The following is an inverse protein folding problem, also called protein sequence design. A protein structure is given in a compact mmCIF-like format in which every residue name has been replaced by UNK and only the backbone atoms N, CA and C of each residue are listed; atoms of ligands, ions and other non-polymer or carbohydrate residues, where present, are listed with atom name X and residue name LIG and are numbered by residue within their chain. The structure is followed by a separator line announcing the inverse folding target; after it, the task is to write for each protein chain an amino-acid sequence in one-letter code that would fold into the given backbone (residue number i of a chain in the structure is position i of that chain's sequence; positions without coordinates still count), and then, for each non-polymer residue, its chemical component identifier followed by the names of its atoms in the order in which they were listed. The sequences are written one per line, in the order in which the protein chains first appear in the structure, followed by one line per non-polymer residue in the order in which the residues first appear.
data_IF_526834918439
#
_entry.id   IF_526834918439
#
_cell.length_a   1.000
_cell.length_b   1.000
_cell.length_c   1.000
_cell.angle_alpha   90.00
_cell.angle_beta   90.00
_cell.angle_gamma   90.00
#
_symmetry.space_group_name_H-M   'P 1'
#
loop_
_entity.id
_entity.type
_entity.pdbx_description
1 polymer ?
#
# COMPACT_ATOMS: atom_id res chain seq x y z
N UNK A 1 13.94 -5.48 -16.81
CA UNK A 1 14.42 -6.37 -15.76
C UNK A 1 13.31 -7.32 -15.10
N UNK A 2 13.26 -6.57 -13.74
CA UNK A 2 12.22 -6.87 -12.80
C UNK A 2 11.20 -7.47 -12.88
N UNK A 3 10.40 -6.72 -13.79
CA UNK A 3 9.29 -7.31 -14.25
C UNK A 3 9.02 -8.05 -14.75
N UNK A 4 9.70 -8.01 -15.76
CA UNK A 4 9.95 -9.37 -16.76
C UNK A 4 10.44 -11.03 -16.03
N UNK A 5 11.28 -10.74 -15.07
CA UNK A 5 11.74 -11.90 -13.58
C UNK A 5 10.14 -12.39 -13.12
N UNK A 6 9.22 -11.26 -12.75
CA UNK A 6 8.60 -11.83 -11.92
C UNK A 6 7.49 -13.06 -12.33
N UNK A 7 7.80 -12.27 -13.71
CA UNK A 7 6.42 -13.74 -14.29
C UNK A 7 7.09 -15.02 -15.32
N UNK A 8 8.25 -14.68 -15.03
CA UNK A 8 9.40 -15.70 -15.97
C UNK A 8 9.08 -17.14 -14.52
N UNK A 9 9.09 -18.35 -14.56
CA UNK A 9 9.56 -18.90 -13.78
C UNK A 9 11.19 -19.53 -13.78
N UNK A 10 11.27 -20.06 -12.52
CA UNK A 10 12.82 -20.57 -12.19
C UNK A 10 12.94 -21.95 -12.44
N UNK A 11 13.58 -22.29 -13.18
CA UNK A 11 13.88 -24.10 -12.99
C UNK A 11 13.42 -25.02 -11.66
N UNK A 12 12.39 -25.39 -11.95
CA UNK A 12 12.18 -26.09 -10.74
C UNK A 12 13.52 -27.07 -10.10
N UNK A 13 14.31 -27.63 -10.71
CA UNK A 13 15.04 -29.12 -10.78
C UNK A 13 15.99 -28.41 -9.80
N UNK A 14 16.46 -27.33 -9.43
CA UNK A 14 17.57 -27.03 -8.30
C UNK A 14 17.04 -25.26 -7.48
N UNK A 15 16.21 -24.82 -7.84
CA UNK A 15 15.36 -24.28 -7.06
C UNK A 15 14.74 -24.32 -6.04
N UNK A 16 15.13 -23.87 -4.70
CA UNK A 16 14.33 -24.29 -3.25
C UNK A 16 13.09 -23.46 -3.41
N UNK A 17 11.97 -23.77 -2.31
CA UNK A 17 11.03 -22.96 -1.73
C UNK A 17 9.52 -23.33 -1.84
N UNK A 18 8.61 -22.94 -1.36
CA UNK A 18 7.67 -23.11 -1.10
C UNK A 18 6.32 -22.61 -1.91
N UNK A 19 6.40 -21.43 -2.35
CA UNK A 19 5.62 -20.74 -3.30
C UNK A 19 6.34 -19.99 -4.49
N UNK A 20 5.50 -19.68 -5.83
CA UNK A 20 6.18 -19.45 -6.76
C UNK A 20 6.85 -17.87 -6.10
N UNK A 21 7.98 -17.39 -7.16
CA UNK A 21 8.48 -16.04 -7.44
C UNK A 21 7.18 -14.81 -7.44
N UNK A 22 5.98 -15.43 -8.45
CA UNK A 22 5.45 -14.42 -8.40
C UNK A 22 4.22 -14.51 -7.47
N UNK A 23 4.09 -15.85 -6.90
CA UNK A 23 2.79 -15.96 -5.91
C UNK A 23 3.52 -15.10 -4.40
N UNK A 24 5.17 -15.60 -4.23
CA UNK A 24 5.46 -14.19 -3.33
C UNK A 24 5.38 -12.74 -3.51
N UNK A 25 5.41 -12.53 -4.73
CA UNK A 25 5.30 -11.15 -4.97
C UNK A 25 3.76 -10.66 -4.64
N UNK A 26 2.76 -11.12 -4.89
CA UNK A 26 1.43 -10.82 -5.25
C UNK A 26 0.60 -11.28 -3.46
N UNK A 27 1.69 -12.10 -2.83
CA UNK A 27 1.48 -12.32 -1.42
C UNK A 27 2.09 -10.93 -0.83
N UNK A 28 3.39 -10.58 -1.03
CA UNK A 28 3.70 -9.05 -0.95
C UNK A 28 2.81 -8.11 -1.13
N UNK A 29 2.14 -8.17 -2.29
CA UNK A 29 1.28 -6.61 -3.11
C UNK A 29 -0.44 -6.97 -2.22
N UNK A 30 -0.84 -7.72 -2.03
CA UNK A 30 -2.16 -7.82 -0.87
C UNK A 30 -1.91 -7.29 0.51
N UNK A 31 -0.60 -7.61 0.62
CA UNK A 31 -0.51 -6.33 2.03
C UNK A 31 -0.35 -5.10 2.00
N UNK A 32 0.54 -4.63 1.01
CA UNK A 32 0.51 -3.26 0.57
C UNK A 32 -0.13 -2.32 -0.16
N UNK A 33 -0.90 -3.15 -1.09
CA UNK A 33 -2.43 -2.85 -2.25
C UNK A 33 -3.17 -2.44 -1.54
N UNK A 34 -3.67 -1.71 -0.88
CA UNK A 34 -5.20 -1.63 -0.55
C UNK A 34 -5.01 -0.41 0.35
N UNK A 35 -5.74 -0.10 1.67
CA UNK A 35 -6.59 1.04 1.94
C UNK A 35 -5.06 1.88 2.15
N UNK A 36 -3.83 1.81 1.94
CA UNK A 36 -2.47 2.26 1.84
C UNK A 36 -2.42 3.56 0.82
N UNK A 37 -3.04 2.50 -0.85
CA UNK A 37 -3.23 3.21 -1.71
C UNK A 37 -4.04 4.43 -2.11
N UNK A 38 -5.15 4.13 -1.11
CA UNK A 38 -6.69 4.73 -1.54
C UNK A 38 -6.87 5.54 -0.25
N UNK A 39 -6.94 5.08 0.86
CA UNK A 39 -7.22 6.32 1.89
C UNK A 39 -5.99 6.85 2.11
N UNK A 40 -4.52 6.38 2.46
CA UNK A 40 -3.56 7.00 2.95
C UNK A 40 -3.25 7.67 2.01
N UNK A 41 -3.45 7.78 0.94
CA UNK A 41 -2.84 9.06 -0.42
C UNK A 41 -4.00 10.08 -0.18
N UNK A 42 -5.32 9.93 0.22
CA UNK A 42 -6.26 10.77 0.21
C UNK A 42 -6.12 11.57 1.66
N UNK A 43 -5.36 10.98 2.84
CA UNK A 43 -5.58 11.17 3.58
C UNK A 43 -4.20 12.32 4.02
N UNK A 44 -3.36 11.84 2.93
CA UNK A 44 -1.82 12.74 2.82
C UNK A 44 -2.23 14.00 2.24
N UNK A 45 -3.13 13.95 1.07
CA UNK A 45 -3.45 15.33 0.77
C UNK A 45 -4.67 15.85 1.53
N UNK A 46 -5.11 15.32 2.07
CA UNK A 46 -6.06 16.50 3.72
C UNK A 46 -4.94 16.67 4.36
N UNK A 47 -4.03 15.92 5.04
CA UNK A 47 -3.06 16.52 6.26
C UNK A 47 -1.77 17.59 5.51
N UNK A 48 -1.36 16.88 4.30
CA UNK A 48 -0.63 17.85 3.60
C UNK A 48 -0.10 18.20 2.74
N UNK A 49 -1.45 18.45 1.74
CA UNK A 49 -2.35 19.20 0.56
C UNK A 49 -1.68 18.40 -0.29
N UNK A 50 -1.74 19.02 -1.99
CA UNK A 50 -1.25 18.21 -2.77
C UNK A 50 0.12 17.99 -3.09
N UNK A 51 1.26 18.67 -2.80
CA UNK A 51 2.38 18.47 -2.37
C UNK A 51 2.89 17.19 -2.08
N UNK A 52 1.86 16.49 -0.85
CA UNK A 52 2.29 15.04 -0.15
C UNK A 52 2.25 14.26 -1.58
N UNK A 53 1.61 14.17 -2.69
CA UNK A 53 1.66 13.13 -3.38
C UNK A 53 2.94 13.10 -3.87
N UNK A 54 3.36 14.54 -4.12
CA UNK A 54 4.90 14.16 -5.05
C UNK A 54 5.90 13.67 -4.03
N UNK A 55 6.23 14.05 -2.35
CA UNK A 55 6.50 13.31 -1.68
C UNK A 55 6.68 12.14 -1.24
N UNK A 56 5.26 11.53 -1.32
CA UNK A 56 4.95 9.85 -1.42
C UNK A 56 5.30 9.51 -2.32
N UNK A 57 5.52 9.76 -3.86
CA UNK A 57 5.95 9.48 -4.72
C UNK A 57 7.54 9.38 -4.72
N UNK A 58 7.89 10.12 -4.09
CA UNK A 58 9.39 9.68 -4.17
C UNK A 58 10.17 8.86 -3.10
N UNK A 59 9.02 8.77 -2.03
CA UNK A 59 9.63 7.54 -1.46
C UNK A 59 9.48 6.17 -1.88
N UNK A 60 8.65 6.56 -3.13
CA UNK A 60 8.23 4.74 -3.82
C UNK A 60 9.44 5.04 -4.49
N UNK A 61 10.12 5.77 -4.90
CA UNK A 61 11.62 5.67 -5.65
C UNK A 61 12.75 5.31 -5.11
N UNK A 62 12.67 5.70 -3.88
CA UNK A 62 13.99 5.53 -3.10
C UNK A 62 13.26 3.74 -2.25
N UNK A 63 12.41 3.96 -2.05
CA UNK A 63 11.81 1.87 -1.78
C UNK A 63 11.87 1.01 -2.00
N UNK A 64 12.01 1.59 -3.58
CA UNK A 64 12.61 0.46 -4.44
C UNK A 64 13.78 0.02 -3.87
N UNK A 65 14.66 0.33 -3.78
CA UNK A 65 16.67 0.65 -3.51
C UNK A 65 16.42 -0.31 -2.15
N UNK A 66 15.23 -0.14 -1.05
CA UNK A 66 15.62 -0.31 0.29
C UNK A 66 14.81 -1.95 0.16
N UNK A 67 13.72 -1.94 -0.45
CA UNK A 67 12.77 -2.89 -0.29
C UNK A 67 13.82 -4.35 -1.28
N UNK A 68 14.51 -4.32 -2.60
CA UNK A 68 15.80 -4.85 -3.19
C UNK A 68 16.91 -5.29 -1.71
N UNK A 69 17.65 -4.26 -0.94
CA UNK A 69 18.22 -4.84 0.09
C UNK A 69 17.75 -5.59 0.84
N UNK A 70 16.37 -5.44 1.74
CA UNK A 70 15.82 -5.93 2.34
C UNK A 70 15.68 -7.74 1.93
N UNK A 71 14.61 -7.36 1.12
CA UNK A 71 14.81 -8.79 0.40
C UNK A 71 16.04 -9.93 0.05
N UNK A 72 16.81 -9.32 -0.69
CA UNK A 72 18.06 -9.61 -0.55
C UNK A 72 19.01 -10.55 0.31
N UNK A 73 18.88 -9.98 1.66
CA UNK A 73 19.33 -9.85 2.90
C UNK A 73 18.34 -11.44 3.41
N UNK A 74 17.26 -11.11 3.88
CA UNK A 74 16.25 -12.26 4.19
C UNK A 74 16.22 -13.42 3.15
N UNK A 75 16.39 -13.50 1.76
CA UNK A 75 16.40 -14.78 1.21
C UNK A 75 17.95 -15.54 1.29
N UNK A 76 18.93 -14.73 1.36
CA UNK A 76 20.34 -14.70 1.99
C UNK A 76 20.52 -15.41 3.11
N UNK A 77 19.58 -15.21 4.22
CA UNK A 77 19.84 -15.76 5.57
C UNK A 77 18.71 -16.62 5.60
N UNK A 78 18.16 -16.89 4.92
CA UNK A 78 16.78 -18.70 4.76
C UNK A 78 17.39 -19.36 5.16
N UNK A 79 15.92 -20.44 5.78
CA UNK A 79 16.59 -21.44 6.70
C UNK A 79 15.19 -22.78 6.09
N UNK A 80 15.90 -23.77 5.89
CA UNK A 80 14.90 -24.81 6.71
C UNK A 80 14.75 -25.43 7.78
N UNK A 81 12.81 -24.93 8.07
CA UNK A 81 12.46 -25.69 9.40
C UNK A 81 12.94 -27.25 9.68
N UNK A 82 12.21 -27.85 10.58
CA UNK A 82 12.17 -29.16 10.40
C UNK A 82 10.75 -30.23 9.69
N UNK A 83 10.37 -29.27 9.43
CA UNK A 83 9.14 -29.88 8.09
C UNK A 83 9.28 -29.77 6.60
N UNK A 84 10.92 -29.17 6.86
CA UNK A 84 11.19 -28.83 5.00
C UNK A 84 11.17 -27.58 4.40
N UNK A 85 10.31 -26.92 5.10
CA UNK A 85 9.76 -25.52 4.27
C UNK A 85 10.94 -24.60 4.38
N UNK A 86 10.69 -23.41 3.78
CA UNK A 86 11.67 -22.45 3.81
C UNK A 86 11.04 -21.17 4.40
N UNK A 87 12.02 -20.55 5.35
CA UNK A 87 11.40 -19.60 6.11
C UNK A 87 12.54 -18.70 6.43
N UNK A 88 12.62 -17.43 6.61
CA UNK A 88 13.72 -16.27 6.50
C UNK A 88 12.63 -14.82 6.92
N UNK A 89 13.67 -14.16 6.15
CA UNK A 89 12.87 -12.59 7.57
C UNK A 89 14.76 -12.14 8.58
N UNK A 90 14.00 -10.91 8.41
CA UNK A 90 15.00 -10.08 8.96
C UNK A 90 15.64 -10.69 10.19
N UNK A 91 15.00 -11.19 11.24
CA UNK A 91 15.45 -12.07 12.93
C UNK A 91 16.14 -12.85 12.05
N UNK A 92 15.90 -13.84 10.72
CA UNK A 92 16.55 -14.66 10.46
C UNK A 92 18.38 -14.51 10.05
N UNK A 93 18.49 -13.04 9.70
CA UNK A 93 19.32 -12.27 8.91
C UNK A 93 20.69 -11.57 10.24
N UNK A 94 19.47 -11.14 11.10
CA UNK A 94 20.18 -10.46 11.63
C UNK A 94 20.87 -11.55 13.13
N UNK A 95 20.33 -12.45 13.34
CA UNK A 95 20.84 -13.66 14.12
C UNK A 95 22.19 -14.39 13.27
N UNK A 96 22.42 -14.83 11.92
CA UNK A 96 23.32 -15.19 11.23
C UNK A 96 24.28 -14.30 10.73
N UNK A 97 23.95 -13.23 10.21
CA UNK A 97 24.63 -12.03 9.71
C UNK A 97 25.67 -11.05 10.70
N UNK A 98 25.40 -11.25 11.56
CA UNK A 98 25.63 -10.70 12.79
C UNK A 98 27.35 -10.91 13.13
N UNK A 99 28.09 -10.52 13.62
CA UNK A 99 30.07 -10.84 13.64
C UNK A 99 29.61 -11.35 15.04
N UNK A 100 28.88 -10.09 15.90
CA UNK A 100 28.68 -10.38 17.64
C UNK A 100 27.39 -11.35 17.40
N UNK A 101 27.36 -12.75 17.71
CA UNK A 101 26.84 -13.34 17.79
C UNK A 101 25.32 -13.44 18.97
N UNK A 102 25.42 -12.70 20.31
CA UNK A 102 24.81 -12.67 21.14
C UNK A 102 23.81 -11.04 21.11
N UNK A 103 24.37 -10.34 20.11
CA UNK A 103 23.80 -9.08 19.49
C UNK A 103 23.00 -9.34 18.73
N UNK A 104 23.61 -9.92 17.45
CA UNK A 104 22.53 -10.87 16.17
C UNK A 104 21.40 -11.09 16.93
N UNK A 105 21.61 -12.34 18.20
CA UNK A 105 20.33 -12.89 18.56
C UNK A 105 19.49 -12.08 19.37
N UNK A 106 19.80 -11.32 19.76
CA UNK A 106 19.16 -9.94 20.72
C UNK A 106 18.24 -9.50 19.66
N UNK A 107 18.96 -8.67 18.71
CA UNK A 107 18.15 -8.29 17.92
C UNK A 107 16.86 -8.69 16.98
N UNK A 108 17.31 -10.14 16.70
CA UNK A 108 16.36 -10.94 16.22
C UNK A 108 15.13 -11.23 16.99
N UNK A 109 15.14 -11.78 18.25
CA UNK A 109 13.99 -12.07 18.92
C UNK A 109 13.79 -10.43 19.26
N UNK A 110 13.73 -9.48 19.66
CA UNK A 110 13.53 -8.02 19.35
C UNK A 110 12.40 -7.70 18.16
N UNK A 111 13.17 -7.77 16.97
CA UNK A 111 12.74 -8.05 16.11
C UNK A 111 11.43 -8.80 15.62
N UNK A 112 11.36 -9.78 16.11
CA UNK A 112 10.35 -11.02 16.05
C UNK A 112 8.99 -10.50 16.73
N UNK A 113 9.52 -10.20 17.61
CA UNK A 113 8.68 -9.54 18.89
C UNK A 113 8.10 -8.85 18.55
N UNK A 114 8.17 -7.15 18.04
CA UNK A 114 7.84 -6.20 17.85
C UNK A 114 6.89 -6.54 16.46
N UNK A 115 7.65 -7.56 15.51
CA UNK A 115 6.67 -7.90 14.06
C UNK A 115 5.51 -8.60 14.61
N UNK A 116 5.23 -9.59 15.60
CA UNK A 116 4.67 -9.98 16.05
C UNK A 116 3.57 -9.14 16.78
N UNK A 117 3.78 -8.03 17.73
CA UNK A 117 2.81 -6.89 18.06
C UNK A 117 2.09 -6.36 16.88
N UNK A 118 3.02 -5.82 16.13
CA UNK A 118 2.50 -5.02 15.02
C UNK A 118 1.89 -5.64 14.32
N UNK A 119 1.62 -6.76 14.06
CA UNK A 119 0.78 -8.05 13.17
C UNK A 119 -0.73 -7.41 13.94
N UNK A 120 -1.05 -7.32 15.06
CA UNK A 120 -2.35 -7.32 15.45
C UNK A 120 -2.97 -6.24 14.49
N UNK A 121 -2.33 -4.93 14.89
CA UNK A 121 -2.83 -3.38 14.38
C UNK A 121 -2.73 -2.95 13.16
N UNK A 122 -1.36 -3.35 12.57
CA UNK A 122 -1.16 -2.31 11.65
C UNK A 122 -1.79 -2.93 10.05
N UNK A 123 -1.46 -4.07 9.42
CA UNK A 123 -2.32 -4.85 8.52
C UNK A 123 -4.14 -4.88 8.95
N UNK A 124 -4.35 -6.05 9.21
CA UNK A 124 -5.57 -6.27 9.82
C UNK A 124 -6.79 -5.30 10.04
N UNK A 125 -6.54 -4.70 10.87
CA UNK A 125 -7.59 -3.87 11.66
C UNK A 125 -7.58 -2.57 10.95
N UNK A 126 -6.57 -2.06 10.41
CA UNK A 126 -6.79 -0.77 9.21
C UNK A 126 -7.69 -1.49 8.35
N UNK A 127 -7.23 -2.38 7.51
CA UNK A 127 -7.86 -2.83 6.44
C UNK A 127 -9.47 -3.27 6.87
N UNK A 128 -9.76 -4.19 7.68
CA UNK A 128 -11.00 -4.45 8.01
C UNK A 128 -11.81 -3.15 8.59
N UNK A 129 -11.25 -2.21 9.12
CA UNK A 129 -12.13 -1.14 9.81
C UNK A 129 -12.42 0.10 8.52
N UNK A 130 -11.25 -0.20 7.37
CA UNK A 130 -11.52 0.71 5.83
C UNK A 130 -12.47 -0.28 5.22
N UNK A 131 -12.61 -1.02 5.26
CA UNK A 131 -13.47 -1.57 4.49
C UNK A 131 -14.90 -2.06 5.20
N UNK A 132 -14.87 -1.94 6.28
CA UNK A 132 -16.38 -2.02 6.86
C UNK A 132 -16.84 -0.64 6.56
N UNK A 133 -16.12 0.30 6.80
CA UNK A 133 -16.61 2.42 6.58
C UNK A 133 -16.60 1.95 5.43
N UNK A 134 -16.01 1.53 4.40
CA UNK A 134 -17.01 1.71 3.02
C UNK A 134 -17.80 0.94 2.60
N UNK A 135 -18.46 -0.47 3.03
CA UNK A 135 -19.75 -1.11 3.39
C UNK A 135 -20.74 0.10 3.85
N UNK A 136 -20.70 0.50 5.49
CA UNK A 136 -21.86 1.08 6.03
C UNK A 136 -22.04 2.76 5.27
N UNK A 137 -21.21 3.16 4.66
CA UNK A 137 -21.13 4.38 3.76
C UNK A 137 -22.42 4.08 2.63
N UNK A 138 -22.12 2.94 1.95
CA UNK A 138 -22.90 2.85 0.58
C UNK A 138 -24.23 2.59 1.15
N UNK A 139 -25.60 3.31 0.41
CA UNK A 139 -26.64 3.20 0.30
C UNK A 139 -26.90 1.95 -0.12
N UNK A 140 -26.53 0.96 -0.29
CA UNK A 140 -27.32 -0.57 -1.07
C UNK A 140 -28.01 -1.05 -0.73
N UNK A 141 -28.89 -0.59 0.69
CA UNK A 141 -29.60 -0.71 1.62
C UNK A 141 -30.83 -0.11 2.31
N UNK A 142 -31.63 0.56 1.12
CA UNK A 142 -32.66 1.48 1.55
C UNK A 142 -32.59 2.25 3.18
N UNK A 143 -31.08 2.57 3.20
CA UNK A 143 -31.30 3.65 4.48
C UNK A 143 -31.04 2.50 5.74
N UNK A 144 -30.93 1.65 5.52
CA UNK A 144 -30.80 0.89 6.50
C UNK A 144 -29.05 0.16 6.79
N UNK A 145 -27.85 0.78 7.43
CA UNK A 145 -27.09 0.46 7.62
C UNK A 145 -26.32 -0.93 8.16
N UNK A 146 -25.80 -1.93 7.30
CA UNK A 146 -25.19 -3.16 7.98
C UNK A 146 -24.43 -3.11 9.33
N UNK A 147 -24.93 -3.77 10.45
CA UNK A 147 -24.01 -3.42 11.39
C UNK A 147 -22.52 -3.60 11.39
N UNK A 148 -21.30 -3.06 11.91
CA UNK A 148 -20.01 -3.19 11.37
C UNK A 148 -19.43 -4.65 11.80
N UNK A 149 -20.62 -5.60 13.18
CA UNK A 149 -19.81 -6.76 13.41
C UNK A 149 -20.47 -7.67 12.55
N UNK A 150 -21.30 -7.43 11.71
CA UNK A 150 -21.92 -8.67 11.25
C UNK A 150 -20.90 -8.61 9.84
N UNK A 151 -20.36 -7.61 9.01
CA UNK A 151 -19.45 -7.09 7.99
C UNK A 151 -17.97 -7.97 8.37
N UNK A 152 -17.53 -7.66 9.79
CA UNK A 152 -16.41 -8.38 10.27
C UNK A 152 -16.55 -9.84 10.34
N UNK A 153 -17.12 -9.99 10.92
CA UNK A 153 -17.98 -11.99 10.47
C UNK A 153 -18.04 -12.45 9.63
N UNK A 154 -18.31 -11.85 8.46
CA UNK A 154 -18.49 -12.36 7.15
C UNK A 154 -16.58 -12.41 6.69
N UNK A 155 -16.07 -11.28 7.02
CA UNK A 155 -14.44 -11.03 6.61
C UNK A 155 -13.83 -12.08 6.93
N UNK A 156 -13.97 -12.39 8.75
CA UNK A 156 -13.47 -13.29 9.44
C UNK A 156 -13.35 -14.66 8.55
N UNK A 157 -14.47 -15.26 8.26
CA UNK A 157 -14.85 -16.59 8.00
C UNK A 157 -14.35 -16.47 6.71
N UNK A 158 -14.52 -15.73 5.54
CA UNK A 158 -13.92 -16.02 4.25
C UNK A 158 -12.12 -15.88 4.28
N UNK A 159 -11.44 -14.92 5.82
CA UNK A 159 -10.37 -14.78 5.55
C UNK A 159 -9.68 -16.56 6.42
N UNK A 160 -10.27 -16.55 7.32
CA UNK A 160 -10.49 -18.06 8.32
C UNK A 160 -10.05 -18.83 7.15
N UNK A 161 -10.92 -19.17 5.78
CA UNK A 161 -11.08 -20.42 5.01
C UNK A 161 -9.51 -20.34 4.18
N UNK A 162 -8.82 -18.98 4.22
CA UNK A 162 -7.88 -18.53 3.27
C UNK A 162 -6.93 -19.27 4.00
N UNK A 163 -6.45 -18.10 5.29
CA UNK A 163 -5.47 -18.84 6.27
C UNK A 163 -5.26 -20.26 6.62
N UNK A 164 -6.17 -20.93 6.97
CA UNK A 164 -6.19 -22.59 7.01
C UNK A 164 -5.63 -23.06 6.25
N UNK A 165 -5.93 -22.97 5.00
CA UNK A 165 -4.73 -23.37 4.11
C UNK A 165 -3.10 -23.43 4.06
N UNK A 166 -2.66 -22.71 5.00
CA UNK A 166 -1.36 -22.20 4.85
C UNK A 166 -0.76 -21.27 3.70
N UNK A 167 0.55 -21.17 3.71
CA UNK A 167 1.11 -20.04 3.05
C UNK A 167 0.88 -20.34 1.67
N UNK A 168 0.65 -21.98 1.04
CA UNK A 168 0.18 -21.97 -0.13
C UNK A 168 -1.01 -21.83 -0.49
N UNK A 169 -1.93 -21.64 0.50
CA UNK A 169 -3.09 -21.33 -0.26
C UNK A 169 -3.14 -19.32 -0.03
N UNK A 170 -2.79 -18.97 0.73
CA UNK A 170 -2.20 -17.56 0.81
C UNK A 170 -2.27 -16.99 -0.98
N UNK A 171 -0.83 -17.53 -1.04
CA UNK A 171 -0.42 -17.42 -2.09
C UNK A 171 -1.03 -17.69 -3.58
N UNK A 172 -1.75 -18.73 -3.45
CA UNK A 172 -2.58 -19.15 -4.48
C UNK A 172 -3.92 -17.91 -4.70
N UNK A 173 -4.32 -17.92 -3.65
CA UNK A 173 -5.38 -16.69 -3.51
C UNK A 173 -5.20 -15.49 -4.28
N UNK A 174 -4.05 -14.63 -3.50
CA UNK A 174 -3.30 -13.48 -3.53
C UNK A 174 -2.89 -13.64 -5.40
N UNK A 175 -2.18 -14.60 -6.09
CA UNK A 175 -1.71 -14.76 -7.53
C UNK A 175 -3.25 -14.22 -8.21
N UNK A 176 -4.21 -15.00 -8.08
CA UNK A 176 -5.65 -14.62 -8.78
C UNK A 176 -6.09 -13.26 -8.91
N UNK A 177 -6.40 -12.65 -7.23
CA UNK A 177 -6.82 -11.94 -6.66
C UNK A 177 -6.65 -10.58 -6.80
N UNK A 178 -5.02 -10.31 -6.77
CA UNK A 178 -4.24 -8.86 -6.53
C UNK A 178 -4.01 -8.29 -7.64
N UNK A 179 -3.78 -9.43 -8.48
CA UNK A 179 -3.59 -8.46 -10.13
C UNK A 179 -4.91 -7.44 -10.80
N UNK A 180 -6.01 -8.97 -10.29
CA UNK A 180 -7.39 -8.33 -11.46
C UNK A 180 -7.91 -6.93 -10.11
N UNK A 181 -8.19 -7.07 -8.72
CA UNK A 181 -8.15 -5.78 -7.95
C UNK A 181 -7.39 -4.65 -8.45
N UNK A 182 -6.01 -4.67 -8.66
CA UNK A 182 -5.07 -4.09 -8.85
C UNK A 182 -5.59 -2.97 -10.21
N UNK A 183 -5.78 -4.10 -11.19
CA UNK A 183 -5.88 -3.84 -12.78
C UNK A 183 -7.38 -3.10 -12.44
N UNK A 184 -8.31 -3.58 -11.96
CA UNK A 184 -10.20 -2.84 -11.94
C UNK A 184 -9.70 -1.68 -11.36
N UNK A 185 -8.81 -1.21 -10.07
CA UNK A 185 -8.93 0.39 -9.11
C UNK A 185 -7.54 0.93 -10.27
N UNK A 186 -6.67 0.86 -10.61
CA UNK A 186 -6.71 1.59 -12.14
C UNK A 186 -7.75 1.87 -13.16
N UNK A 187 -7.77 1.26 -13.63
CA UNK A 187 -8.81 1.13 -14.75
C UNK A 187 -10.27 2.55 -14.48
N UNK A 188 -10.46 2.31 -13.15
CA UNK A 188 -11.19 3.01 -12.45
C UNK A 188 -10.78 4.53 -12.68
N UNK A 189 -9.70 4.62 -11.89
CA UNK A 189 -9.07 5.41 -12.09
C UNK A 189 -8.73 6.49 -12.91
N UNK A 190 -8.48 5.84 -14.21
CA UNK A 190 -7.66 6.14 -15.39
C UNK A 190 -9.03 6.73 -16.04
N UNK A 191 -9.89 6.31 -15.19
CA UNK A 191 -11.66 6.74 -16.56
C UNK A 191 -12.14 7.85 -16.02
N UNK A 192 -12.07 8.27 -14.68
CA UNK A 192 -12.16 9.67 -13.69
C UNK A 192 -10.97 10.78 -14.51
N UNK A 193 -9.49 9.73 -14.46
CA UNK A 193 -8.74 11.20 -14.91
C UNK A 193 -8.96 11.52 -16.15
N UNK A 194 -9.64 10.15 -17.47
CA UNK A 194 -9.91 11.12 -18.60
C UNK A 194 -10.79 11.45 -18.77
N UNK A 195 -11.82 11.68 -17.91
CA UNK A 195 -13.33 12.55 -18.09
C UNK A 195 -12.82 13.65 -17.60
N UNK A 196 -12.24 14.33 -16.58
CA UNK A 196 -11.07 15.27 -15.83
C UNK A 196 -9.91 15.83 -16.67
N UNK A 197 -9.57 15.02 -17.80
CA UNK A 197 -8.60 15.28 -18.60
C UNK A 197 -8.19 17.10 -18.62
N UNK A 198 -8.53 17.24 -18.99
CA UNK A 198 -8.69 18.79 -18.82
C UNK A 198 -7.69 19.76 -18.12
N UNK A 199 -7.91 19.46 -16.58
CA UNK A 199 -7.12 19.66 -15.27
C UNK A 199 -5.93 18.70 -15.38
N UNK A 200 -6.11 17.85 -16.00
CA UNK A 200 -4.75 16.95 -15.87
C UNK A 200 -3.52 17.79 -15.39
N UNK A 201 -3.14 18.62 -16.48
CA UNK A 201 -2.09 19.51 -16.79
C UNK A 201 -1.58 20.37 -15.04
N UNK A 202 -3.27 20.82 -15.04
CA UNK A 202 -2.92 21.77 -13.53
C UNK A 202 -2.82 21.23 -12.38
N UNK A 203 -3.41 19.83 -12.04
CA UNK A 203 -3.05 18.91 -11.38
C UNK A 203 -1.60 19.03 -11.10
N UNK A 204 -1.08 18.30 -12.28
CA UNK A 204 0.25 18.32 -12.07
C UNK A 204 1.58 19.36 -11.46
N UNK A 205 0.87 20.32 -12.19
CA UNK A 205 1.35 21.87 -11.87
C UNK A 205 1.27 21.83 -10.43
N UNK A 206 -0.05 21.82 -9.82
CA UNK A 206 -0.43 21.69 -8.39
C UNK A 206 0.30 21.07 -7.39
N UNK A 207 0.24 19.89 -7.65
CA UNK A 207 1.10 19.06 -6.63
C UNK A 207 2.67 19.64 -6.85
N UNK A 208 3.29 19.79 -8.20
CA UNK A 208 4.57 20.12 -8.09
C UNK A 208 5.13 21.46 -7.32
N UNK A 209 4.27 22.47 -7.72
CA UNK A 209 4.09 23.76 -6.50
C UNK A 209 4.12 23.56 -5.36
N UNK A 210 2.99 22.52 -4.91
CA UNK A 210 2.73 22.67 -3.37
C UNK A 210 3.74 21.54 -2.99
N UNK A 211 4.72 21.11 -3.89
CA UNK A 211 5.40 20.17 -2.83
C UNK A 211 6.58 21.51 -2.50
N UNK A 212 6.91 22.19 -2.83
CA UNK A 212 8.23 23.07 -2.88
C UNK A 212 7.58 24.68 -2.22
N UNK A 213 6.60 24.84 -2.38
CA UNK A 213 6.27 26.07 -2.12
C UNK A 213 4.96 26.00 -1.30
N UNK A 214 4.73 26.85 -0.27
CA UNK A 214 3.40 27.17 0.58
C UNK A 214 2.52 28.17 -0.34
N UNK A 215 1.90 27.01 -0.88
CA UNK A 215 0.42 27.80 -1.51
C UNK A 215 -1.01 27.36 -0.95
N UNK A 216 -1.63 27.91 -0.91
CA UNK A 216 -3.18 27.71 -0.78
C UNK A 216 -3.79 26.54 -1.76
N UNK A 217 -4.22 25.34 -2.16
CA UNK A 217 -4.22 25.02 -3.27
C UNK A 217 -5.84 25.05 -3.19
N UNK A 218 -6.60 25.00 -4.52
CA UNK A 218 -8.18 24.99 -4.60
C UNK A 218 -8.55 25.92 -4.40
N UNK A 219 -8.25 27.27 -4.58
CA UNK A 219 -8.37 28.43 -3.93
C UNK A 219 -8.68 28.87 -2.49
N UNK A 220 -8.33 28.11 -1.49
CA UNK A 220 -8.57 27.88 -0.29
C UNK A 220 -7.56 29.22 0.55
N UNK A 221 -7.54 29.37 1.93
CA UNK A 221 -7.32 30.06 2.50
C UNK A 221 -6.09 30.03 2.75
N UNK A 222 -6.30 28.92 3.64
CA UNK A 222 -5.10 27.59 4.13
C UNK A 222 -4.14 26.94 3.36
N UNK A 223 -3.08 27.29 2.89
CA UNK A 223 -2.04 26.54 2.39
C UNK A 223 -1.34 25.34 3.29
N UNK A 224 -0.87 24.27 2.99
CA UNK A 224 -0.21 23.75 3.47
C UNK A 224 1.19 24.17 3.51
N UNK A 225 2.13 23.61 4.62
CA UNK A 225 3.21 24.09 4.78
C UNK A 225 4.31 23.08 3.84
N UNK A 226 5.59 23.07 3.24
CA UNK A 226 6.23 22.42 2.41
C UNK A 226 6.78 21.45 3.39
N UNK A 227 6.87 21.86 5.04
CA UNK A 227 7.15 21.00 5.97
C UNK A 227 6.01 19.38 6.12
N UNK A 228 4.51 19.91 6.32
CA UNK A 228 3.54 19.29 6.06
C UNK A 228 3.30 18.01 4.77
N UNK A 229 3.55 18.78 3.61
CA UNK A 229 3.84 18.23 2.47
C UNK A 229 4.70 17.03 2.59
N UNK A 230 6.07 17.28 3.06
CA UNK A 230 7.03 16.70 3.09
C UNK A 230 6.92 15.31 4.15
N UNK A 231 6.44 15.67 5.66
CA UNK A 231 6.46 14.82 6.32
C UNK A 231 5.22 13.92 5.96
N UNK A 232 4.05 14.32 5.90
CA UNK A 232 2.50 13.74 5.32
C UNK A 232 2.75 12.79 4.11
N UNK A 233 3.50 13.10 3.31
CA UNK A 233 3.73 12.32 1.87
C UNK A 233 4.88 10.97 1.73
N UNK A 234 5.78 11.29 2.88
CA UNK A 234 6.69 10.35 3.50
C UNK A 234 5.78 9.33 4.13
N UNK A 235 5.14 10.08 5.55
CA UNK A 235 4.89 8.95 6.42
C UNK A 235 3.86 8.08 5.48
N UNK A 236 2.66 8.25 5.14
CA UNK A 236 2.14 7.83 4.12
C UNK A 236 2.50 6.75 2.86
N UNK A 237 3.38 7.39 1.75
CA UNK A 237 4.35 6.40 1.58
C UNK A 237 4.93 5.28 1.73
N UNK A 238 6.01 5.29 2.90
CA UNK A 238 6.59 4.48 4.01
C UNK A 238 5.31 2.96 4.50
N UNK A 239 4.25 3.93 4.83
CA UNK A 239 2.98 3.01 5.25
C UNK A 239 2.40 2.42 4.07
N UNK A 240 2.21 3.13 2.82
CA UNK A 240 2.06 1.80 1.80
C UNK A 240 2.83 0.85 1.12
N UNK A 241 3.93 1.03 1.15
CA UNK A 241 4.77 0.18 0.49
C UNK A 241 5.69 -0.52 1.18
N UNK A 242 5.54 -0.25 2.18
CA UNK A 242 6.36 -0.72 3.61
C UNK A 242 7.81 -1.31 3.61
N UNK A 243 8.81 -0.63 2.26
CA UNK A 243 9.91 -0.61 2.36
C UNK A 243 10.54 -0.33 3.55
N UNK A 244 11.37 -1.00 4.25
CA UNK A 244 12.54 -0.73 5.34
C UNK A 244 11.90 -1.42 6.47
N UNK A 245 10.58 -2.07 6.47
CA UNK A 245 9.77 -2.87 7.91
C UNK A 245 9.87 -4.25 7.80
N UNK A 246 10.75 -4.79 6.85
CA UNK A 246 11.56 -6.37 6.99
C UNK A 246 9.87 -7.49 6.89
N UNK A 247 8.98 -6.58 6.62
CA UNK A 247 7.71 -7.57 6.07
C UNK A 247 7.22 -8.30 4.63
N UNK A 248 8.04 -7.72 4.09
CA UNK A 248 8.24 -8.76 2.47
C UNK A 248 9.27 -9.43 2.16
N UNK A 249 10.47 -9.80 3.13
CA UNK A 249 11.61 -10.81 2.90
C UNK A 249 10.96 -12.10 3.77
N UNK A 250 9.87 -11.87 4.81
CA UNK A 250 9.19 -13.23 5.37
C UNK A 250 8.75 -14.05 4.29
N UNK A 251 7.80 -13.39 3.35
CA UNK A 251 7.09 -14.49 2.52
C UNK A 251 7.93 -14.20 1.38
N UNK A 252 9.01 -13.34 0.77
CA UNK A 252 9.96 -13.98 -0.20
C UNK A 252 11.04 -14.93 0.14
N UNK A 253 11.86 -15.20 1.46
CA UNK A 253 12.23 -16.62 1.83
C UNK A 253 11.54 -17.98 1.28
N UNK A 254 9.76 -17.70 1.49
CA UNK A 254 9.52 -18.78 0.98
C UNK A 254 9.22 -19.36 -1.10
N UNK A 255 9.75 -18.29 -1.38
CA UNK A 255 9.99 -18.41 -2.58
C UNK A 255 10.67 -19.07 -3.16
N UNK A 256 10.49 -19.66 -4.39
CA UNK A 256 11.46 -20.94 -5.30
C UNK A 256 12.37 -19.85 -6.05
N UNK A 257 13.60 -19.96 -5.41
CA UNK A 257 14.78 -19.76 -6.45
C UNK A 257 16.03 -19.65 -5.71
N UNK A 258 17.08 -19.75 -6.99
CA UNK A 258 18.32 -20.25 -6.55
C UNK A 258 19.48 -19.22 -6.06
N UNK A 259 19.12 -17.89 -6.57
CA UNK A 259 19.78 -16.87 -6.30
C UNK A 259 18.54 -15.72 -5.77
N UNK A 260 19.18 -15.05 -4.24
CA UNK A 260 18.68 -14.06 -3.49
C UNK A 260 18.47 -12.52 -4.56
N UNK A 261 19.00 -12.44 -5.26
CA UNK A 261 19.26 -11.08 -6.17
C UNK A 261 18.00 -11.36 -6.96
N UNK A 262 17.84 -12.64 -7.48
CA UNK A 262 16.52 -12.36 -8.58
C UNK A 262 15.06 -12.37 -7.88
N UNK A 263 15.22 -13.16 -6.42
CA UNK A 263 14.31 -12.84 -5.71
C UNK A 263 13.82 -11.31 -5.12
N UNK A 264 15.07 -10.56 -4.60
CA UNK A 264 15.33 -9.35 -4.37
C UNK A 264 14.73 -8.63 -5.82
N UNK A 265 15.16 -8.66 -7.23
CA UNK A 265 14.57 -8.12 -8.25
C UNK A 265 13.32 -8.30 -8.77
N UNK A 266 12.62 -9.48 -8.37
CA UNK A 266 11.06 -9.78 -8.16
C UNK A 266 10.26 -8.72 -7.48
N UNK A 267 10.70 -8.69 -5.96
CA UNK A 267 10.27 -8.18 -4.58
C UNK A 267 9.94 -6.49 -4.74
N UNK A 268 10.92 -6.07 -5.51
CA UNK A 268 11.57 -4.56 -5.56
C UNK A 268 10.46 -4.30 -6.11
N UNK A 269 9.96 -4.73 -7.42
CA UNK A 269 8.62 -4.48 -8.15
C UNK A 269 7.39 -4.22 -7.44
N UNK A 270 7.55 -4.71 -6.60
CA UNK A 270 5.65 -4.39 -5.70
C UNK A 270 6.02 -3.15 -5.28
N UNK A 271 6.91 -2.14 -4.58
CA UNK A 271 7.03 -0.98 -4.55
C UNK A 271 7.11 -0.20 -5.65
N UNK A 272 7.36 -0.64 -7.01
CA UNK A 272 7.39 0.23 -8.06
C UNK A 272 5.65 0.47 -8.22
N UNK A 273 5.09 -0.56 -8.18
CA UNK A 273 3.81 -0.84 -8.70
C UNK A 273 2.56 -0.07 -7.72
N UNK A 274 3.08 -0.36 -6.58
CA UNK A 274 2.35 0.10 -5.49
C UNK A 274 2.04 1.40 -5.09
N UNK A 275 3.48 2.27 -5.07
CA UNK A 275 3.80 3.44 -4.91
C UNK A 275 4.13 4.23 -6.02
N UNK A 276 5.14 3.86 -7.03
CA UNK A 276 5.14 4.69 -8.45
C UNK A 276 4.16 4.83 -8.72
N UNK A 277 3.04 4.02 -9.35
CA UNK A 277 2.31 3.59 -10.36
C UNK A 277 0.67 3.84 -9.34
N UNK A 278 0.34 2.87 -8.60
CA UNK A 278 -0.81 3.20 -7.87
C UNK A 278 -1.00 4.66 -7.11
N UNK A 279 0.11 4.77 -6.12
CA UNK A 279 -0.33 6.08 -5.31
C UNK A 279 -0.54 7.14 -6.22
N UNK A 280 0.76 7.67 -7.21
CA UNK A 280 0.41 8.38 -8.15
C UNK A 280 -0.94 8.35 -8.78
N UNK A 281 -1.23 7.45 -9.77
CA UNK A 281 -2.14 7.50 -10.35
C UNK A 281 -4.10 8.14 -9.23
N UNK A 282 -3.67 6.83 -7.94
CA UNK A 282 -4.66 7.76 -6.81
C UNK A 282 -4.82 9.35 -6.53
N UNK A 283 -3.70 9.83 -6.38
CA UNK A 283 -2.89 10.88 -6.57
C UNK A 283 -4.00 12.04 -7.54
N UNK A 284 -3.24 11.76 -8.91
CA UNK A 284 -3.96 12.45 -9.81
C UNK A 284 -5.44 12.03 -9.77
N UNK A 285 -6.05 11.01 -9.65
CA UNK A 285 -6.95 11.12 -9.69
C UNK A 285 -8.22 12.26 -8.65
N UNK A 286 -7.44 12.30 -7.30
CA UNK A 286 -8.15 13.05 -6.20
C UNK A 286 -8.24 14.52 -6.62
N UNK A 287 -7.02 14.71 -7.51
CA UNK A 287 -6.55 16.38 -7.29
C UNK A 287 -7.30 16.50 -9.10
N UNK A 288 -7.35 15.85 -9.61
CA UNK A 288 -8.33 16.06 -11.34
C UNK A 288 -9.71 16.56 -10.28
N UNK A 289 -10.09 15.32 -9.53
CA UNK A 289 -11.94 15.50 -9.40
C UNK A 289 -12.05 16.56 -8.62
N UNK A 290 -11.32 17.49 -7.47
CA UNK A 290 -11.31 18.48 -6.68
C UNK A 290 -11.08 19.67 -7.78
N UNK A 291 -9.89 19.81 -8.77
CA UNK A 291 -10.09 20.98 -9.71
C UNK A 291 -11.00 20.96 -10.72
N UNK A 292 -11.64 19.67 -10.93
CA UNK A 292 -12.81 20.06 -11.78
C UNK A 292 -14.74 20.13 -11.24
N UNK A 293 -14.32 20.02 -9.88
CA UNK A 293 -15.94 20.13 -9.14
C UNK A 293 -15.45 21.22 -7.97
N UNK A 294 -16.45 22.45 -7.95
CA UNK A 294 -15.75 23.28 -7.40
C UNK A 294 -16.65 23.22 -5.61
N UNK A 295 -17.32 22.03 -5.02
CA UNK A 295 -18.65 22.30 -4.67
C UNK A 295 -16.90 21.07 -3.84
N UNK A 296 -16.89 20.15 -4.35
CA UNK A 296 -15.81 19.29 -3.51
C UNK A 296 -14.58 20.01 -3.12
N UNK A 297 -14.06 20.83 -3.80
CA UNK A 297 -12.85 21.58 -3.74
C UNK A 297 -13.33 22.76 -2.62
N UNK A 298 -14.59 23.38 -2.37
CA UNK A 298 -14.93 24.24 -1.52
C UNK A 298 -15.16 22.90 0.37
N UNK A 299 -15.16 22.04 -0.05
CA UNK A 299 -15.55 21.03 1.73
C UNK A 299 -14.29 21.03 1.63
N UNK A 300 -13.50 20.42 0.66
CA UNK A 300 -12.25 19.90 0.90
C UNK A 300 -10.98 21.31 1.57
N UNK A 301 -11.58 22.21 1.25
CA UNK A 301 -10.60 23.22 1.84
C UNK A 301 -11.07 23.27 3.07
N UNK A 302 -12.40 23.76 3.54
CA UNK A 302 -13.26 24.06 4.72
C UNK A 302 -12.87 22.82 5.44
N UNK A 303 -12.64 21.51 5.16
CA UNK A 303 -11.79 20.56 6.27
C UNK A 303 -10.50 20.75 6.81
N UNK A 304 -9.46 21.22 5.14
CA UNK A 304 -7.81 21.39 5.89
C UNK A 304 -8.33 22.51 6.59
N UNK A 305 -9.10 23.81 6.66
CA UNK A 305 -9.40 25.09 7.50
C UNK A 305 -10.01 24.43 9.03
N UNK A 306 -9.89 22.88 9.17
CA UNK A 306 -10.72 23.25 10.97
C UNK A 306 -11.91 23.29 10.60
N UNK A 307 -12.79 24.02 10.13
CA UNK A 307 -14.01 24.01 9.73
C UNK A 307 -14.96 23.34 10.43
N UNK A 308 -16.11 24.13 11.57
CA UNK A 308 -17.00 22.85 11.61
C UNK A 308 -18.25 21.70 11.19
N UNK A 309 -17.91 22.08 9.65
CA UNK A 309 -18.87 21.45 8.93
C UNK A 309 -17.88 20.22 8.68
N UNK A 310 -16.94 19.25 9.23
CA UNK A 310 -16.08 18.34 8.58
C UNK A 310 -17.19 17.21 7.93
N UNK A 311 -17.19 17.73 6.65
CA UNK A 311 -17.90 16.49 5.71
C UNK A 311 -16.95 15.61 5.25
N UNK A 312 -15.39 15.33 5.34
CA UNK A 312 -14.88 14.46 5.33
C UNK A 312 -14.10 14.41 6.47
N UNK A 313 -14.96 13.01 7.34
CA UNK A 313 -14.51 12.39 8.57
C UNK A 313 -12.71 11.92 8.00
N UNK A 314 -12.30 11.58 7.01
CA UNK A 314 -11.06 11.03 6.57
C UNK A 314 -10.69 11.07 5.60
N UNK A 315 -9.51 10.33 5.02
CA UNK A 315 -9.11 10.38 3.81
C UNK A 315 -10.28 8.87 2.65
N UNK A 316 -10.85 8.38 3.27
CA UNK A 316 -11.66 7.50 2.90
C UNK A 316 -13.25 7.85 2.38
N UNK A 317 -13.94 9.12 3.27
CA UNK A 317 -15.31 9.95 2.69
C UNK A 317 -14.56 10.91 1.75
N UNK A 318 -13.32 11.20 1.41
CA UNK A 318 -12.72 12.03 0.63
C UNK A 318 -12.44 11.33 -0.98
N UNK A 319 -11.68 10.01 -0.61
CA UNK A 319 -11.48 9.19 -2.06
C UNK A 319 -13.04 8.80 -2.76
N UNK A 320 -13.89 8.30 -1.46
CA UNK A 320 -15.47 8.19 -1.95
C UNK A 320 -16.34 9.17 -2.77
N UNK A 321 -15.92 9.82 -2.37
CA UNK A 321 -16.63 11.39 -3.08
C UNK A 321 -15.88 11.98 -4.49
N UNK A 322 -14.52 11.64 -4.42
CA UNK A 322 -14.17 11.96 -5.76
C UNK A 322 -14.54 10.65 -6.37
N UNK A 323 -15.04 9.50 -6.57
CA UNK A 323 -15.50 8.30 -7.15
C UNK A 323 -16.89 8.66 -7.29
N UNK A 324 -17.60 8.93 -6.14
CA UNK A 324 -18.91 9.55 -6.81
C UNK A 324 -19.27 10.67 -7.79
N UNK A 325 -18.10 11.50 -7.98
CA UNK A 325 -18.53 12.56 -8.94
C UNK A 325 -18.29 12.06 -9.92
N UNK A 326 -18.34 10.75 -10.68
CA UNK A 326 -18.45 10.52 -11.50
C UNK A 326 -19.91 10.75 -12.06
N UNK A 327 -20.31 11.46 -13.78
CA UNK A 327 -21.71 11.30 -13.98
C UNK A 327 -22.50 9.80 -13.86
N UNK A 328 -22.87 9.18 -13.28
CA UNK A 328 -23.52 8.08 -13.48
C UNK A 328 -24.54 7.95 -14.74
N UNK A 329 -24.35 7.70 -15.71
CA UNK A 329 -25.17 7.56 -17.01
C UNK A 329 -26.64 6.71 -16.75
#
# INVERSE_FOLDING_TARGET
TAIKLSVSKDDPSSAEGDISQFGALTTALAATIGTGNIVGVATGLLSGGPGAIFWMWITGIFGIATKYAETYIGVKWRVKDENGKMIGGAMYALERGFKNKGLGKLLAVLFALFTAIASFGIGASVQSNSLAGAITATSLFDGESIPTWVIGLVVTILVAFVILGGLKSVSRVCEKLVPVMALFYVVCCLIIIGINGQYLGEAISTILVCAFTPQAAFGGAVGSTVMLALQFGFKRGLFSNESGLGSAPLVASSAVTRNPARQALVSMSGTFWDTVVICLITGLMLVTSLLANPELAATFNNTIAGGSTNIFSGGAALATACFESIPVF
#
